data_IF_489767647018
#
_entry.id   IF_489767647018
#
_cell.length_a   1.000
_cell.length_b   1.000
_cell.length_c   1.000
_cell.angle_alpha   90.00
_cell.angle_beta   90.00
_cell.angle_gamma   90.00
#
_symmetry.space_group_name_H-M   'P 1'
#
loop_
_entity.id
_entity.type
_entity.pdbx_description
1 polymer ?
#
# COMPACT_ATOMS: atom_id res chain seq x y z
N UNK A 1 -19.90 0.43 1.41
CA UNK A 1 -19.64 1.60 0.59
C UNK A 1 -18.26 1.47 0.66
N UNK A 2 -17.44 1.50 -0.27
CA UNK A 2 -15.59 1.00 -0.44
C UNK A 2 -15.31 2.65 0.30
N UNK A 3 -15.08 2.26 1.32
CA UNK A 3 -13.97 3.55 2.11
C UNK A 3 -12.35 3.35 1.09
N UNK A 4 -12.92 4.49 0.57
CA UNK A 4 -11.18 4.59 0.27
C UNK A 4 -10.29 5.20 1.47
N UNK A 5 -8.99 4.50 1.63
CA UNK A 5 -8.22 4.45 2.39
C UNK A 5 -7.14 5.47 2.16
N UNK A 6 -7.14 6.59 3.23
CA UNK A 6 -6.08 7.54 2.66
C UNK A 6 -4.41 7.14 2.22
N UNK A 7 -3.72 7.96 1.66
CA UNK A 7 -2.79 7.04 1.23
C UNK A 7 -1.78 7.44 2.25
N UNK A 8 -1.68 8.62 2.66
CA UNK A 8 -1.07 8.39 4.15
C UNK A 8 -1.17 7.31 5.24
N UNK A 9 -2.32 6.50 5.33
CA UNK A 9 -2.58 5.46 6.43
C UNK A 9 -1.94 4.18 5.30
N UNK A 10 -2.03 4.32 4.00
CA UNK A 10 -1.45 3.26 3.62
C UNK A 10 0.12 2.96 3.48
N UNK A 11 0.39 4.35 3.46
CA UNK A 11 1.90 4.38 3.87
C UNK A 11 2.45 3.96 5.02
N UNK A 12 1.60 4.09 6.08
CA UNK A 12 1.94 3.85 7.47
C UNK A 12 2.26 2.11 7.59
N UNK A 13 0.30 1.53 6.91
CA UNK A 13 0.49 0.06 6.84
C UNK A 13 2.01 -0.25 5.99
N UNK A 14 2.47 0.29 4.64
CA UNK A 14 3.54 -0.20 4.22
C UNK A 14 4.81 -0.19 5.05
N UNK A 15 5.07 1.09 5.82
CA UNK A 15 5.68 1.02 6.63
C UNK A 15 6.14 0.18 7.62
N UNK A 16 5.39 -0.49 8.23
CA UNK A 16 4.93 -1.48 8.73
C UNK A 16 5.92 -3.26 8.10
N UNK A 17 6.01 -3.41 7.28
CA UNK A 17 6.48 -4.42 6.02
C UNK A 17 8.29 -4.53 6.29
N UNK A 18 8.79 -5.78 7.15
CA UNK A 18 10.20 -5.78 7.28
C UNK A 18 11.19 -5.36 6.26
N UNK A 19 10.45 -5.23 5.17
CA UNK A 19 10.94 -5.18 4.00
C UNK A 19 11.08 -3.91 3.16
N UNK A 20 10.15 -3.48 3.84
CA UNK A 20 10.25 -1.51 3.23
C UNK A 20 11.35 -1.09 4.27
N UNK A 21 12.25 0.14 3.70
CA UNK A 21 12.42 1.14 3.91
C UNK A 21 11.91 2.16 3.73
N UNK A 22 11.32 2.73 3.19
CA UNK A 22 10.45 3.69 2.96
C UNK A 22 9.12 3.78 1.86
N UNK A 23 8.34 4.19 1.91
CA UNK A 23 7.07 4.04 0.97
C UNK A 23 5.75 5.56 1.12
N UNK A 24 5.70 5.78 -0.36
CA UNK A 24 4.56 6.91 -1.00
C UNK A 24 3.54 6.39 -1.40
N UNK A 25 2.44 6.80 -1.47
CA UNK A 25 1.21 6.67 -2.05
C UNK A 25 0.71 7.82 -2.71
N UNK A 26 0.46 7.62 -4.02
CA UNK A 26 -0.05 8.47 -4.49
C UNK A 26 -1.35 8.29 -5.73
N UNK A 27 -2.69 9.08 -5.61
CA UNK A 27 -3.59 8.40 -6.14
C UNK A 27 -3.73 8.64 -7.80
N UNK A 28 -3.75 7.61 -8.81
CA UNK A 28 -3.96 7.85 -10.16
C UNK A 28 -5.12 7.77 -10.42
N UNK A 29 -5.25 8.70 -11.94
CA UNK A 29 -6.75 8.73 -12.44
C UNK A 29 -7.39 7.77 -12.89
N UNK A 30 -8.55 6.82 -12.53
CA UNK A 30 -9.09 5.44 -12.97
C UNK A 30 -10.24 5.77 -13.26
N UNK A 31 -11.30 5.57 -14.53
CA UNK A 31 -12.16 5.70 -14.99
C UNK A 31 -13.16 4.73 -14.28
N UNK A 32 -13.11 3.88 -13.39
CA UNK A 32 -14.03 3.42 -12.68
C UNK A 32 -14.16 3.36 -11.32
N UNK A 33 -12.99 4.02 -10.86
CA UNK A 33 -12.97 4.29 -9.19
C UNK A 33 -12.73 5.28 -8.98
N UNK A 34 -12.90 6.35 -9.81
CA UNK A 34 -11.86 7.64 -9.99
C UNK A 34 -10.54 7.85 -9.61
N UNK A 35 -10.32 7.08 -8.99
CA UNK A 35 -8.63 7.27 -8.65
C UNK A 35 -8.19 5.63 -7.49
N UNK A 36 -7.24 5.08 -8.01
CA UNK A 36 -6.15 4.19 -7.51
C UNK A 36 -5.37 4.45 -6.76
N UNK A 37 -5.18 3.32 -5.85
CA UNK A 37 -3.54 4.33 -5.13
C UNK A 37 -2.42 3.47 -5.81
N UNK A 38 -1.44 4.20 -6.08
CA UNK A 38 0.24 3.93 -6.48
C UNK A 38 0.96 4.42 -5.72
N UNK A 39 1.83 2.94 -4.97
CA UNK A 39 2.38 2.74 -4.42
C UNK A 39 4.10 2.69 -4.53
N UNK A 40 4.75 3.71 -4.25
CA UNK A 40 6.21 3.72 -4.72
C UNK A 40 6.93 3.36 -2.99
N UNK A 41 8.23 2.31 -3.53
CA UNK A 41 8.41 1.94 -2.42
C UNK A 41 10.27 1.68 -2.34
N UNK A 42 11.10 2.08 -1.69
CA UNK A 42 11.89 2.08 -1.37
C UNK A 42 12.37 0.34 -0.36
N UNK A 43 13.17 -0.29 -1.26
CA UNK A 43 13.09 -1.75 -0.38
C UNK A 43 14.18 -1.51 0.89
N UNK A 44 13.88 -2.45 1.39
CA UNK A 44 15.45 -2.51 2.81
C UNK A 44 16.86 -3.25 1.88
N UNK A 45 17.76 -3.21 2.20
CA UNK A 45 19.55 -3.10 1.46
C UNK A 45 18.95 -5.22 1.83
N UNK A 46 19.42 -6.01 0.29
CA UNK A 46 19.36 -7.18 0.08
C UNK A 46 17.85 -7.54 0.40
N UNK A 47 16.77 -6.95 0.29
CA UNK A 47 15.38 -7.52 0.62
C UNK A 47 14.93 -8.09 -1.11
N UNK A 48 14.23 -9.34 -0.83
CA UNK A 48 13.66 -9.29 -2.04
C UNK A 48 11.96 -9.45 -2.36
N UNK A 49 11.80 -8.50 -2.57
CA UNK A 49 10.00 -8.17 -2.48
C UNK A 49 9.75 -7.63 -4.00
N UNK A 50 8.20 -7.85 -4.26
CA UNK A 50 7.65 -7.52 -5.88
C UNK A 50 6.39 -7.04 -5.28
N UNK A 51 5.82 -5.91 -6.25
CA UNK A 51 4.35 -5.78 -6.20
C UNK A 51 3.49 -6.66 -5.71
N UNK A 52 3.09 -7.92 -6.00
CA UNK A 52 2.16 -8.63 -5.87
C UNK A 52 2.20 -9.09 -4.50
N UNK A 53 3.95 -9.33 -3.58
CA UNK A 53 3.92 -9.48 -2.31
C UNK A 53 3.23 -8.24 -1.57
N UNK A 54 3.47 -7.19 -1.91
CA UNK A 54 2.65 -5.74 -0.84
C UNK A 54 1.54 -5.67 -1.22
N UNK A 55 0.90 -6.14 -2.26
CA UNK A 55 -0.46 -6.12 -2.59
C UNK A 55 -1.04 -6.91 -1.72
N UNK A 56 -0.78 -8.52 -1.47
CA UNK A 56 -1.60 -9.58 -0.54
C UNK A 56 -0.93 -8.76 0.92
N UNK A 57 -0.37 -8.44 1.10
CA UNK A 57 0.51 -7.79 2.99
C UNK A 57 -0.63 -6.60 2.91
N UNK A 58 -0.82 -5.49 2.01
CA UNK A 58 -1.51 -4.38 2.25
C UNK A 58 -3.61 -4.77 2.04
N UNK A 59 -3.63 -5.80 1.89
CA UNK A 59 -4.96 -6.46 1.72
C UNK A 59 -5.54 -7.19 2.79
N UNK A 60 -4.67 -7.94 3.31
CA UNK A 60 -4.73 -8.34 4.49
C UNK A 60 -4.58 -7.39 5.87
N UNK A 61 -4.10 -6.57 5.78
CA UNK A 61 -3.49 -5.07 6.66
C UNK A 61 -5.00 -4.48 7.15
N UNK A 62 -5.37 -4.08 5.59
CA UNK A 62 -6.79 -3.34 5.75
C UNK A 62 -8.04 -3.91 6.07
N UNK A 63 -8.33 -5.15 5.68
CA UNK A 63 -9.24 -6.20 6.51
C UNK A 63 -9.42 -6.01 7.79
N UNK A 64 -8.23 -6.43 8.78
CA UNK A 64 -8.17 -6.19 9.70
C UNK A 64 -7.78 -4.80 9.96
N UNK A 65 -7.67 -3.51 9.49
CA UNK A 65 -8.21 -1.90 9.88
C UNK A 65 -9.32 -1.66 9.56
N UNK A 66 -9.99 -2.35 9.02
CA UNK A 66 -12.05 -2.15 9.05
C UNK A 66 -12.29 -2.90 10.08
N UNK A 67 -12.24 -3.44 11.30
CA UNK A 67 -12.47 -4.67 11.88
C UNK A 67 -13.42 -3.87 13.08
#
# INVERSE_FOLDING_TARGET
>A
MYSKVPPAELEAILLTHPSVQDAAVIGIPDEMSGELPMAFIVKQPGAIITSEMVTRFVAGEVQEFKG
#
